data_IF_881832349752
#
_entry.id   IF_881832349752
#
_cell.length_a   1.000
_cell.length_b   1.000
_cell.length_c   1.000
_cell.angle_alpha   90.00
_cell.angle_beta   90.00
_cell.angle_gamma   90.00
#
_symmetry.space_group_name_H-M   'P 1'
#
loop_
_entity.id
_entity.type
_entity.pdbx_description
1 polymer ?
#
# COMPACT_ATOMS: atom_id res chain seq x y z
N UNK A 1 7.30 31.34 -0.52
CA UNK A 1 5.74 31.30 -0.33
C UNK A 1 4.43 30.54 0.38
N UNK A 2 4.55 31.84 1.46
CA UNK A 2 4.01 31.47 2.63
C UNK A 2 2.08 32.10 2.81
N UNK A 3 1.60 32.55 1.91
CA UNK A 3 0.75 33.60 1.96
C UNK A 3 -0.80 32.73 1.76
N UNK A 4 -0.39 31.61 1.05
CA UNK A 4 -2.00 30.81 0.42
C UNK A 4 -2.47 30.61 1.60
N UNK A 5 -1.13 29.36 2.84
CA UNK A 5 -1.55 28.17 3.04
C UNK A 5 -2.68 29.01 4.65
N UNK A 6 -2.57 30.12 4.91
CA UNK A 6 -3.05 30.93 6.57
C UNK A 6 -4.33 31.20 5.83
N UNK A 7 -5.21 31.86 4.42
CA UNK A 7 -5.84 32.01 3.96
C UNK A 7 -6.67 31.39 3.74
N UNK A 8 -6.22 30.32 3.62
CA UNK A 8 -7.41 28.72 3.47
C UNK A 8 -7.68 27.95 4.88
N UNK A 9 -7.00 28.22 6.03
CA UNK A 9 -6.47 27.93 7.38
C UNK A 9 -7.76 29.19 8.17
N UNK A 10 -8.04 29.89 7.90
CA UNK A 10 -8.98 31.23 7.98
C UNK A 10 -10.45 30.75 7.54
N UNK A 11 -10.59 30.33 5.93
CA UNK A 11 -11.74 30.09 5.67
C UNK A 11 -12.40 28.60 6.16
N UNK A 12 -11.61 28.27 6.92
CA UNK A 12 -12.14 26.69 7.79
C UNK A 12 -12.60 26.79 8.92
N UNK A 13 -12.04 28.02 9.49
CA UNK A 13 -12.39 28.05 11.07
C UNK A 13 -13.77 29.03 11.42
N UNK A 14 -14.12 29.98 10.17
CA UNK A 14 -15.25 30.64 10.18
C UNK A 14 -16.37 30.14 9.38
N UNK A 15 -16.44 29.27 9.51
CA UNK A 15 -17.70 28.32 8.80
C UNK A 15 -19.04 27.47 9.78
N UNK A 16 -18.15 27.64 11.04
CA UNK A 16 -18.85 27.08 12.27
C UNK A 16 -20.35 27.80 12.79
N UNK A 17 -19.98 28.85 12.24
CA UNK A 17 -21.34 29.76 12.77
C UNK A 17 -22.26 29.50 11.92
N UNK A 18 -23.51 28.92 11.76
CA UNK A 18 -24.86 29.68 11.91
C UNK A 18 -25.68 28.20 11.96
N UNK A 19 -26.56 28.33 13.22
CA UNK A 19 -27.48 27.13 13.46
C UNK A 19 -28.52 27.34 12.63
N UNK A 20 -29.27 26.59 12.15
CA UNK A 20 -31.27 26.42 12.53
C UNK A 20 -31.98 26.41 10.99
N UNK A 21 -32.83 25.17 10.90
CA UNK A 21 -33.87 24.78 10.42
C UNK A 21 -34.71 24.99 9.35
N UNK A 22 -34.83 24.22 8.38
CA UNK A 22 -36.08 23.53 8.05
C UNK A 22 -37.08 22.35 7.30
N UNK A 23 -37.80 22.08 7.24
CA UNK A 23 -38.45 20.85 6.89
C UNK A 23 -38.82 20.46 5.80
N UNK A 24 -38.61 19.50 4.90
CA UNK A 24 -39.81 18.90 4.31
C UNK A 24 -39.58 19.28 2.82
N UNK A 25 -39.17 18.29 1.56
CA UNK A 25 -39.45 17.39 0.74
C UNK A 25 -38.71 16.24 -0.16
N UNK A 26 -39.61 14.76 -0.58
CA UNK A 26 -39.07 13.94 -1.08
C UNK A 26 -38.83 14.42 -2.53
N UNK A 27 -37.86 14.28 -3.23
CA UNK A 27 -37.48 13.73 -4.43
C UNK A 27 -36.58 13.40 -4.72
N UNK A 28 -36.70 12.06 -5.25
CA UNK A 28 -35.48 11.02 -5.40
C UNK A 28 -34.89 11.58 -6.70
N UNK A 29 -33.79 13.23 -6.52
CA UNK A 29 -32.72 12.77 -7.99
C UNK A 29 -31.32 12.31 -6.82
N UNK A 30 -30.32 12.03 -8.08
CA UNK A 30 -29.44 11.65 -6.90
C UNK A 30 -28.65 12.59 -6.50
N UNK A 31 -28.25 12.74 -5.45
CA UNK A 31 -27.70 13.89 -4.88
C UNK A 31 -26.57 14.75 -5.59
N UNK A 32 -26.49 15.38 -6.20
CA UNK A 32 -25.88 16.19 -6.60
C UNK A 32 -24.59 16.67 -5.66
N UNK A 33 -23.39 16.53 -6.18
CA UNK A 33 -22.22 16.35 -5.67
C UNK A 33 -22.53 17.88 -4.94
N UNK A 34 -22.16 18.10 -3.30
CA UNK A 34 -21.79 19.48 -3.17
C UNK A 34 -20.45 20.03 -3.59
N UNK A 35 -20.24 21.08 -3.29
CA UNK A 35 -19.19 21.94 -3.95
C UNK A 35 -17.69 21.42 -2.68
N UNK A 36 -18.13 21.39 -1.73
CA UNK A 36 -17.33 20.66 -0.99
C UNK A 36 -16.86 19.17 -1.06
N UNK A 37 -17.78 18.64 -1.73
CA UNK A 37 -17.49 17.08 -2.25
C UNK A 37 -16.79 17.20 -3.28
N UNK A 38 -17.12 17.71 -3.95
CA UNK A 38 -16.20 18.23 -5.72
C UNK A 38 -14.43 18.61 -5.44
N UNK A 39 -14.46 19.74 -4.04
CA UNK A 39 -13.16 19.99 -3.67
C UNK A 39 -12.27 18.54 -2.98
N UNK A 40 -13.01 18.02 -2.47
CA UNK A 40 -12.64 16.78 -1.51
C UNK A 40 -12.05 15.73 -2.69
N UNK A 41 -12.55 15.31 -3.31
CA UNK A 41 -12.83 14.36 -4.55
C UNK A 41 -11.37 15.15 -5.30
N UNK A 42 -11.28 16.26 -5.77
CA UNK A 42 -9.85 16.71 -6.45
C UNK A 42 -8.71 16.54 -5.85
N UNK A 43 -8.64 16.88 -4.23
CA UNK A 43 -7.77 16.50 -3.36
C UNK A 43 -7.26 14.96 -3.12
N UNK A 44 -8.47 14.18 -2.61
CA UNK A 44 -8.17 12.86 -3.38
C UNK A 44 -7.12 12.86 -4.57
N UNK A 45 -7.82 13.01 -5.76
CA UNK A 45 -7.02 12.97 -7.09
C UNK A 45 -5.41 13.65 -7.18
N UNK A 46 -5.49 14.85 -5.93
CA UNK A 46 -4.29 15.10 -6.08
C UNK A 46 -3.08 14.18 -5.30
N UNK A 47 -3.80 13.67 -4.31
CA UNK A 47 -2.80 12.79 -3.25
C UNK A 47 -2.62 11.64 -3.84
N UNK A 48 -3.34 10.95 -4.32
CA UNK A 48 -3.06 10.02 -5.17
C UNK A 48 -1.92 9.24 -5.94
N UNK A 49 -1.37 10.99 -6.91
CA UNK A 49 -0.42 10.88 -7.63
C UNK A 49 0.82 11.04 -6.88
N UNK A 50 0.97 11.59 -5.78
CA UNK A 50 2.11 11.79 -4.84
C UNK A 50 2.34 10.18 -4.03
N UNK A 51 4.02 9.99 -4.39
CA UNK A 51 4.63 9.11 -4.11
C UNK A 51 4.74 9.15 -2.26
N UNK A 52 4.33 7.67 -1.88
CA UNK A 52 4.57 7.22 -0.39
C UNK A 52 5.62 7.98 0.34
N UNK A 53 6.85 8.26 -0.41
CA UNK A 53 7.37 8.81 0.25
C UNK A 53 7.51 10.07 0.73
N UNK A 54 6.96 10.80 0.54
CA UNK A 54 5.98 12.43 0.35
C UNK A 54 4.96 12.67 1.77
N UNK A 55 4.85 11.66 1.96
CA UNK A 55 3.80 11.78 3.61
C UNK A 55 4.73 11.92 4.88
N UNK A 56 5.98 11.60 4.99
CA UNK A 56 7.04 11.48 6.08
C UNK A 56 6.96 12.50 6.99
N UNK A 57 6.49 13.82 6.83
CA UNK A 57 6.51 14.51 7.39
C UNK A 57 4.91 14.85 7.60
N UNK A 58 3.56 14.21 7.49
CA UNK A 58 2.61 14.36 7.92
C UNK A 58 2.04 14.08 9.84
N UNK A 59 3.45 13.88 10.36
CA UNK A 59 3.35 13.48 12.07
C UNK A 59 3.05 14.69 12.47
N UNK A 60 2.96 15.81 12.50
CA UNK A 60 2.64 17.33 13.01
C UNK A 60 1.22 17.55 12.14
N UNK A 61 0.85 17.11 11.63
CA UNK A 61 -0.22 17.88 10.72
C UNK A 61 -1.68 17.30 11.67
N UNK A 62 -2.67 18.04 12.52
CA UNK A 62 -4.16 18.10 12.99
C UNK A 62 -4.85 17.33 11.86
N UNK A 63 -5.44 16.45 13.39
CA UNK A 63 -5.91 14.81 12.65
C UNK A 63 -7.35 15.41 11.47
N UNK A 64 -7.99 16.59 11.65
CA UNK A 64 -8.84 16.70 10.66
C UNK A 64 -8.14 17.16 9.70
N UNK A 65 -7.19 17.44 9.10
CA UNK A 65 -6.76 17.48 7.76
C UNK A 65 -5.88 16.12 7.80
N UNK A 66 -5.30 15.15 8.54
CA UNK A 66 -4.79 13.79 8.42
C UNK A 66 -5.89 13.48 7.71
N UNK A 67 -7.26 13.03 8.36
CA UNK A 67 -8.11 12.53 8.25
C UNK A 67 -8.60 12.46 6.66
N UNK A 68 -8.44 13.00 5.67
CA UNK A 68 -8.41 13.59 4.39
C UNK A 68 -7.37 12.70 3.46
N UNK A 69 -5.96 13.08 4.21
CA UNK A 69 -4.98 12.12 3.41
C UNK A 69 -5.37 10.75 3.80
N UNK A 70 -5.71 10.02 5.04
CA UNK A 70 -5.36 8.64 5.69
C UNK A 70 -6.68 8.47 4.34
N UNK A 71 -7.84 8.41 4.06
CA UNK A 71 -8.68 8.31 2.72
C UNK A 71 -7.83 8.15 1.92
N UNK A 72 -6.58 8.18 1.58
CA UNK A 72 -5.91 7.75 -0.06
C UNK A 72 -4.71 6.69 0.80
N UNK A 73 -4.27 6.56 1.83
CA UNK A 73 -3.62 5.44 2.27
C UNK A 73 -4.62 3.96 2.70
N UNK A 74 -5.97 4.28 2.60
CA UNK A 74 -6.99 3.03 3.04
C UNK A 74 -7.13 2.86 1.57
N UNK A 75 -7.38 3.34 0.40
CA UNK A 75 -7.33 3.20 -1.20
C UNK A 75 -6.07 2.12 -1.59
N UNK A 76 -5.01 2.73 -0.70
CA UNK A 76 -3.99 1.99 -1.63
C UNK A 76 -3.42 0.51 -0.81
N UNK A 77 -4.12 0.54 0.44
CA UNK A 77 -4.17 -1.17 1.34
C UNK A 77 -5.04 -1.72 0.84
N UNK A 78 -6.35 -1.37 0.08
CA UNK A 78 -7.36 -2.07 -1.04
C UNK A 78 -6.70 -2.33 -1.92
N UNK A 79 -5.75 -1.71 -2.88
CA UNK A 79 -5.19 -2.23 -4.28
C UNK A 79 -3.83 -3.71 -3.77
N UNK A 80 -3.28 -3.20 -2.47
CA UNK A 80 -2.25 -4.00 -1.99
C UNK A 80 -3.38 -5.64 -1.63
N UNK A 81 -4.16 -5.41 -0.74
CA UNK A 81 -4.97 -7.03 -0.92
C UNK A 81 -5.55 -7.59 -2.35
N UNK A 82 -5.53 -6.51 -3.25
CA UNK A 82 -5.84 -7.11 -4.54
C UNK A 82 -4.44 -8.04 -4.94
N UNK A 83 -3.47 -7.13 -4.97
CA UNK A 83 -1.88 -7.52 -5.54
C UNK A 83 -1.14 -8.39 -4.66
N UNK A 84 -1.71 -9.10 -2.89
CA UNK A 84 -1.55 -10.02 -2.37
C UNK A 84 -1.85 -11.54 -2.88
N UNK A 85 -3.28 -11.72 -3.34
CA UNK A 85 -3.81 -12.90 -4.01
C UNK A 85 -3.57 -12.77 -4.99
N UNK A 86 -2.91 -12.29 -5.87
CA UNK A 86 -2.58 -12.51 -7.28
C UNK A 86 -1.24 -12.25 -7.21
N UNK A 87 -0.31 -12.61 -5.83
CA UNK A 87 1.22 -12.89 -5.93
C UNK A 87 0.96 -14.24 -5.43
N UNK A 88 -0.10 -14.60 -4.75
CA UNK A 88 -0.13 -15.73 -3.63
C UNK A 88 -0.48 -17.19 -4.81
N UNK A 89 -1.56 -16.80 -6.08
CA UNK A 89 -1.84 -17.57 -7.21
C UNK A 89 -0.84 -17.74 -8.16
N UNK A 90 -0.07 -16.52 -8.31
CA UNK A 90 1.22 -17.00 -8.80
C UNK A 90 1.91 -17.45 -8.50
N UNK A 91 2.71 -17.70 -6.72
CA UNK A 91 3.31 -18.51 -6.50
C UNK A 91 2.85 -20.07 -6.45
N UNK A 92 1.48 -19.87 -6.25
CA UNK A 92 0.76 -21.77 -6.64
C UNK A 92 1.01 -22.24 -7.97
N UNK A 93 0.97 -21.44 -8.83
CA UNK A 93 0.95 -21.67 -10.31
C UNK A 93 2.37 -22.31 -11.05
N UNK A 94 3.50 -21.60 -10.40
CA UNK A 94 4.66 -22.07 -10.45
C UNK A 94 5.24 -23.45 -10.54
N UNK A 95 5.24 -24.17 -11.85
CA UNK A 95 5.87 -25.49 -11.61
C UNK A 95 7.33 -25.36 -11.76
N UNK A 96 7.68 -26.48 -10.35
CA UNK A 96 9.27 -26.65 -10.36
C UNK A 96 9.48 -28.31 -10.47
N UNK A 97 11.12 -28.53 -10.67
CA UNK A 97 11.59 -30.16 -10.48
C UNK A 97 11.55 -30.11 -9.46
N UNK A 98 11.89 -31.96 -9.03
CA UNK A 98 11.99 -31.87 -7.29
C UNK A 98 13.39 -32.05 -7.08
N UNK A 99 14.32 -30.65 -6.22
CA UNK A 99 15.15 -30.65 -5.30
C UNK A 99 15.69 -29.81 -6.63
N UNK A 100 15.24 -28.92 -7.37
CA UNK A 100 16.02 -28.14 -8.14
C UNK A 100 16.49 -26.61 -7.25
N UNK A 101 16.99 -25.84 -8.12
CA UNK A 101 17.23 -24.44 -7.45
C UNK A 101 16.12 -23.73 -7.08
N UNK A 102 15.43 -23.70 -8.11
CA UNK A 102 13.85 -23.31 -8.43
C UNK A 102 12.68 -23.81 -7.40
N UNK A 103 12.74 -25.00 -6.58
CA UNK A 103 12.42 -25.31 -5.84
C UNK A 103 12.71 -24.46 -4.20
N UNK A 104 14.50 -24.07 -4.10
CA UNK A 104 14.70 -23.76 -3.05
C UNK A 104 14.40 -22.29 -2.86
N UNK A 105 14.63 -21.90 -4.38
CA UNK A 105 13.91 -20.34 -4.21
C UNK A 105 12.38 -19.82 -4.01
N UNK A 106 11.53 -21.09 -4.91
CA UNK A 106 10.60 -21.06 -4.19
C UNK A 106 10.17 -20.99 -2.82
N UNK A 107 10.64 -21.12 -1.76
CA UNK A 107 10.38 -21.85 -0.68
C UNK A 107 10.79 -20.48 -0.10
N UNK A 108 11.83 -19.80 -0.75
CA UNK A 108 12.22 -18.17 0.07
C UNK A 108 11.24 -17.37 -0.36
N UNK A 109 10.77 -17.17 -1.37
CA UNK A 109 9.53 -16.35 -2.12
C UNK A 109 8.63 -16.73 -0.88
N UNK A 110 8.21 -18.11 -0.58
CA UNK A 110 7.14 -18.20 0.02
C UNK A 110 7.30 -17.09 1.57
N UNK A 111 8.15 -17.61 2.38
CA UNK A 111 9.01 -17.21 3.23
C UNK A 111 8.59 -15.24 2.89
N UNK A 112 9.12 -14.66 2.26
CA UNK A 112 8.86 -13.55 1.33
C UNK A 112 7.38 -13.09 1.56
N UNK A 113 6.72 -13.93 0.85
CA UNK A 113 5.20 -14.01 1.17
C UNK A 113 4.59 -13.97 2.44
N UNK A 114 4.39 -14.63 2.88
CA UNK A 114 4.28 -14.75 4.56
C UNK A 114 4.98 -13.47 5.20
N UNK A 115 5.65 -12.69 5.12
CA UNK A 115 6.47 -11.74 6.05
C UNK A 115 5.63 -10.59 5.33
N UNK A 116 5.35 -10.86 3.82
CA UNK A 116 4.87 -9.35 2.99
C UNK A 116 3.20 -9.27 3.80
N UNK A 117 2.55 -10.66 4.41
CA UNK A 117 1.10 -10.79 4.52
C UNK A 117 1.09 -10.43 5.95
N UNK A 118 2.27 -10.38 6.98
CA UNK A 118 2.57 -9.75 8.16
C UNK A 118 2.15 -8.58 7.92
N UNK A 119 2.40 -7.78 7.42
CA UNK A 119 1.94 -6.03 6.88
C UNK A 119 1.03 -5.59 7.41
N UNK A 120 -0.49 -6.73 6.63
CA UNK A 120 -1.89 -6.74 6.88
C UNK A 120 -2.20 -6.71 8.44
N UNK A 121 -1.92 -7.37 9.02
CA UNK A 121 -1.64 -7.76 10.90
C UNK A 121 -1.23 -6.08 11.65
N UNK A 122 -0.49 -5.78 11.18
CA UNK A 122 0.44 -4.80 11.58
C UNK A 122 -1.00 -3.26 11.02
N UNK A 123 -1.71 -3.38 9.92
CA UNK A 123 -2.25 -2.49 9.29
C UNK A 123 -3.71 -2.40 10.42
N UNK A 124 -3.69 -3.51 10.55
CA UNK A 124 -4.94 -3.81 11.41
C UNK A 124 -4.48 -3.35 12.70
N UNK A 125 -3.81 -3.69 13.38
CA UNK A 125 -3.48 -3.68 14.67
C UNK A 125 -3.16 -1.64 14.68
N UNK A 126 -2.92 -0.86 13.77
CA UNK A 126 -2.55 0.61 13.91
C UNK A 126 -4.32 0.83 13.67
N UNK A 127 -5.26 0.12 12.97
CA UNK A 127 -6.66 0.90 13.46
C UNK A 127 -7.24 0.40 14.65
N UNK A 128 -6.84 -0.38 15.46
CA UNK A 128 -7.24 -0.81 16.43
C UNK A 128 -6.78 -0.06 17.70
N UNK A 129 -5.63 0.63 17.45
CA UNK A 129 -4.96 1.12 18.65
C UNK A 129 -5.25 2.43 18.28
N UNK A 130 -5.51 3.32 19.47
CA UNK A 130 -5.48 4.80 19.16
C UNK A 130 -4.59 5.80 19.22
N UNK A 131 -4.03 5.79 17.68
CA UNK A 131 -2.69 6.35 17.23
C UNK A 131 -3.38 7.63 16.50
N UNK A 132 -2.91 9.03 16.59
CA UNK A 132 -3.14 10.14 15.76
C UNK A 132 -2.98 10.02 14.18
N UNK A 133 -3.95 10.53 13.57
CA UNK A 133 -3.87 10.45 12.37
C UNK A 133 -2.55 10.43 11.51
N UNK A 134 -1.91 11.52 11.65
CA UNK A 134 -0.74 12.03 11.04
C UNK A 134 0.33 11.24 11.74
N UNK A 135 0.31 10.42 12.70
CA UNK A 135 1.33 9.23 13.12
C UNK A 135 1.27 8.14 12.29
N UNK A 136 -0.41 7.99 12.11
CA UNK A 136 -0.67 6.98 11.74
C UNK A 136 -0.27 6.53 10.06
N UNK A 137 -0.37 7.85 9.35
CA UNK A 137 -0.60 7.68 8.30
C UNK A 137 1.37 7.46 7.91
N UNK A 138 2.01 7.95 8.17
CA UNK A 138 3.64 8.00 8.38
C UNK A 138 3.89 6.71 8.36
N UNK A 139 3.54 5.83 9.53
CA UNK A 139 3.83 4.26 9.62
C UNK A 139 3.45 3.58 8.44
N UNK A 140 2.11 3.95 8.34
CA UNK A 140 1.47 3.06 7.05
C UNK A 140 1.64 3.09 5.63
N UNK A 141 2.21 4.33 4.90
CA UNK A 141 3.04 4.77 4.33
C UNK A 141 4.51 4.01 4.03
N UNK A 142 5.66 3.96 5.41
CA UNK A 142 6.58 3.26 5.09
C UNK A 142 5.93 2.10 5.23
N UNK A 143 5.40 1.06 5.99
CA UNK A 143 4.90 -0.25 5.84
C UNK A 143 4.04 -0.51 4.46
N UNK A 144 3.40 -0.19 3.61
CA UNK A 144 3.30 -0.02 2.50
C UNK A 144 4.48 0.21 1.38
N UNK A 145 5.36 0.73 1.63
CA UNK A 145 6.59 0.63 0.91
C UNK A 145 7.62 -0.68 0.84
N UNK A 146 7.59 -0.80 2.18
CA UNK A 146 8.42 -2.32 3.02
C UNK A 146 7.60 -3.15 2.03
N UNK A 147 6.01 -3.27 2.03
CA UNK A 147 5.19 -4.51 1.26
C UNK A 147 5.69 -4.37 -0.04
N UNK A 148 5.28 -3.27 -0.73
CA UNK A 148 5.12 -3.37 -2.49
C UNK A 148 6.97 -3.65 -2.59
N UNK A 149 7.65 -3.24 -1.63
CA UNK A 149 9.09 -3.72 -2.19
C UNK A 149 9.41 -5.24 -2.54
N UNK A 150 8.66 -5.95 -1.15
CA UNK A 150 8.92 -7.45 -0.70
C UNK A 150 8.07 -7.96 -2.28
N UNK A 151 6.73 -7.44 -2.42
CA UNK A 151 5.87 -7.96 -3.52
C UNK A 151 6.45 -7.87 -4.87
N UNK A 152 6.66 -6.58 -5.52
CA UNK A 152 7.77 -6.30 -6.47
C UNK A 152 8.70 -7.43 -6.88
N UNK A 153 9.52 -7.72 -5.22
CA UNK A 153 11.16 -8.39 -5.52
C UNK A 153 10.51 -10.13 -5.90
N UNK A 154 9.43 -10.10 -5.51
CA UNK A 154 8.77 -11.84 -5.96
C UNK A 154 8.12 -11.65 -7.09
N UNK A 155 7.65 -10.63 -7.66
CA UNK A 155 7.32 -10.78 -9.50
C UNK A 155 8.72 -10.73 -10.42
N UNK A 156 10.02 -9.94 -9.82
CA UNK A 156 11.05 -9.89 -10.59
C UNK A 156 12.11 -11.22 -10.56
N UNK A 157 11.95 -12.13 -9.47
CA UNK A 157 12.52 -13.69 -9.51
C UNK A 157 11.81 -14.49 -9.83
N UNK A 158 10.51 -14.16 -10.08
CA UNK A 158 9.47 -15.09 -10.95
C UNK A 158 9.51 -14.66 -11.83
N UNK A 159 9.26 -13.65 -12.45
CA UNK A 159 9.98 -13.40 -13.88
C UNK A 159 10.98 -13.96 -14.33
N UNK A 160 11.94 -13.98 -13.83
CA UNK A 160 13.70 -14.65 -13.88
C UNK A 160 13.59 -15.97 -13.90
N UNK A 161 12.66 -16.81 -13.44
CA UNK A 161 12.67 -18.68 -13.23
C UNK A 161 13.16 -19.07 -14.59
N UNK A 162 12.32 -18.37 -15.73
CA UNK A 162 12.25 -19.18 -16.62
C UNK A 162 13.91 -19.20 -17.40
N UNK A 163 14.03 -17.71 -17.11
CA UNK A 163 15.52 -17.71 -17.68
C UNK A 163 17.03 -18.50 -17.22
N UNK A 164 16.58 -19.15 -16.05
CA UNK A 164 17.69 -20.38 -15.46
C UNK A 164 17.37 -22.16 -15.72
N UNK A 165 16.58 -22.23 -16.74
CA UNK A 165 16.45 -23.25 -17.38
C UNK A 165 17.18 -23.61 -18.35
N UNK A 166 17.72 -21.82 -18.77
CA UNK A 166 18.99 -22.29 -20.20
C UNK A 166 20.45 -22.17 -19.91
N UNK A 167 20.47 -21.83 -18.07
CA UNK A 167 21.92 -21.73 -17.81
C UNK A 167 22.24 -23.02 -17.23
N UNK A 168 21.38 -24.68 -17.14
CA UNK A 168 22.14 -25.66 -16.42
C UNK A 168 23.33 -26.07 -16.58
N UNK A 169 23.98 -25.42 -18.00
CA UNK A 169 25.55 -25.98 -18.43
C UNK A 169 26.48 -25.77 -17.10
N UNK A 170 26.29 -24.04 -16.34
CA UNK A 170 26.95 -24.14 -15.31
C UNK A 170 26.95 -24.70 -13.75
N UNK A 171 26.06 -25.13 -13.43
CA UNK A 171 25.01 -25.80 -12.03
C UNK A 171 25.58 -26.69 -12.27
N UNK A 172 26.29 -27.58 -12.82
CA UNK A 172 26.98 -29.20 -12.74
C UNK A 172 28.03 -29.55 -12.26
N UNK A 173 28.82 -28.77 -11.97
CA UNK A 173 30.22 -28.14 -11.50
C UNK A 173 30.00 -27.67 -10.43
N UNK A 174 29.33 -27.35 -9.58
CA UNK A 174 29.25 -26.97 -8.39
C UNK A 174 28.51 -28.02 -7.41
N UNK A 175 27.84 -29.03 -8.18
CA UNK A 175 27.43 -29.93 -7.25
C UNK A 175 28.04 -30.97 -7.27
N UNK A 176 29.34 -31.34 -8.37
CA UNK A 176 30.40 -32.68 -8.03
C UNK A 176 31.21 -31.89 -7.09
N UNK A 177 31.90 -30.69 -7.00
CA UNK A 177 32.65 -30.31 -5.41
C UNK A 177 32.34 -30.93 -4.50
N UNK A 178 30.57 -30.76 -4.11
CA UNK A 178 30.14 -31.26 -2.93
C UNK A 178 30.49 -33.22 -2.98
N UNK A 179 29.88 -34.11 -4.10
CA UNK A 179 30.37 -35.15 -3.85
C UNK A 179 31.80 -35.96 -4.11
N UNK A 180 32.91 -35.03 -3.74
CA UNK A 180 34.47 -35.89 -3.87
C UNK A 180 34.70 -35.14 -2.30
N UNK A 181 33.76 -34.55 -1.38
CA UNK A 181 34.39 -34.26 -0.12
C UNK A 181 33.60 -35.20 1.00
N UNK A 182 32.41 -36.16 1.09
CA UNK A 182 31.94 -37.18 1.69
C UNK A 182 32.66 -38.82 0.97
#
# INVERSE_FOLDING_TARGET
>A
MSKLNNDMIKKLLLSDKNEQENNANKTEESPSKTSEELEEEELLREIAKKPLESFKNMKDIPDAIAKTYYKDIVRRWKESEARIKETENLLLSVKYEERSLEEDRLEILGELFDKANQSFEIYEEHENRKVPYGHRIVLEARLLIVFNNAINLIYKIIDEFDKLKDDQIGVNDERDVRFFFF
#
